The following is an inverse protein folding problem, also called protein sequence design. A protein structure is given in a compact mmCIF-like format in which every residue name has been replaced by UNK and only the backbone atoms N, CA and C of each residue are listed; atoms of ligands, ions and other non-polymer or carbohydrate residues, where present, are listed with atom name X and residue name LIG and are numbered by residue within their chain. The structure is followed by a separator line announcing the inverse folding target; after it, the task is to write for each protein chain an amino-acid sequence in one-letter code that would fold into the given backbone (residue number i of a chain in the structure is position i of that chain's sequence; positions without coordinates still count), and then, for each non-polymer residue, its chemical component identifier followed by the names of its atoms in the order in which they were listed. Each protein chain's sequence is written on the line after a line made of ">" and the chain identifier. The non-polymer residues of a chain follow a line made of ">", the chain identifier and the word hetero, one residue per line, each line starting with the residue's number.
data_IF_949160120165
#
_entry.id   IF_949160120165
#
_cell.length_a   1.000
_cell.length_b   1.000
_cell.length_c   1.000
_cell.angle_alpha   90.00
_cell.angle_beta   90.00
_cell.angle_gamma   90.00
#
_symmetry.space_group_name_H-M   'P 1'
#
loop_
_entity.id
_entity.type
_entity.pdbx_description
1 polymer ?
#
# COMPACT_ATOMS: atom_id res chain seq x y z
N UNK A 1 -6.02 14.07 -16.35
CA UNK A 1 -6.47 13.92 -14.98
C UNK A 1 -5.60 14.02 -13.96
N UNK A 2 -5.35 14.53 -13.19
CA UNK A 2 -4.29 14.82 -12.06
C UNK A 2 -3.66 13.94 -11.54
N UNK A 3 -2.33 13.75 -11.16
CA UNK A 3 -1.53 13.17 -10.20
C UNK A 3 -2.12 12.66 -8.72
N UNK A 4 -3.18 13.61 -8.35
CA UNK A 4 -3.45 13.59 -7.26
C UNK A 4 -4.41 13.21 -6.73
N UNK A 5 -5.34 12.30 -7.94
CA UNK A 5 -6.10 11.02 -7.78
C UNK A 5 -5.10 9.79 -7.31
N UNK A 6 -4.74 9.37 -8.64
CA UNK A 6 -3.98 8.35 -7.81
C UNK A 6 -3.29 8.49 -6.73
N UNK A 7 -2.45 9.50 -5.99
CA UNK A 7 -1.48 9.70 -4.89
C UNK A 7 -2.72 9.31 -3.82
N UNK A 8 -4.36 9.82 -3.96
CA UNK A 8 -5.07 9.53 -2.61
C UNK A 8 -5.67 8.19 -2.73
N UNK A 9 -5.64 7.69 -4.40
CA UNK A 9 -6.26 5.94 -3.90
C UNK A 9 -5.11 5.14 -3.44
N UNK A 10 -3.98 5.23 -3.72
CA UNK A 10 -2.67 4.51 -3.32
C UNK A 10 -2.36 4.62 -1.75
N UNK A 11 -3.05 6.28 -1.03
CA UNK A 11 -2.61 6.68 0.19
C UNK A 11 -3.97 5.80 0.85
N UNK A 12 -5.13 5.44 0.49
CA UNK A 12 -6.24 5.18 0.87
C UNK A 12 -5.76 3.86 1.17
N UNK A 13 -5.16 2.91 0.01
CA UNK A 13 -4.70 1.67 0.15
C UNK A 13 -3.52 1.28 1.11
N UNK A 14 -2.95 2.25 1.41
CA UNK A 14 -2.03 2.26 2.38
C UNK A 14 -2.91 2.21 3.90
N UNK A 15 -3.39 3.47 3.88
CA UNK A 15 -4.47 3.21 5.24
C UNK A 15 -5.04 2.12 5.42
N UNK A 16 -5.40 1.54 4.75
CA UNK A 16 -6.14 0.50 4.67
C UNK A 16 -5.35 -0.65 5.09
N UNK A 17 -4.28 -1.08 4.63
CA UNK A 17 -3.15 -2.06 5.16
C UNK A 17 -2.82 -1.93 6.45
N UNK A 18 -2.80 -0.63 7.00
CA UNK A 18 -2.40 -0.20 8.27
C UNK A 18 -3.68 -0.53 9.69
N UNK A 19 -4.40 -0.58 8.73
CA UNK A 19 -6.12 -0.73 9.77
C UNK A 19 -6.12 -2.13 10.43
N UNK A 20 -5.15 -2.50 11.39
CA UNK A 20 -5.27 -3.56 12.47
C UNK A 20 -6.63 -3.99 12.47
N UNK A 21 -7.34 -3.28 13.38
CA UNK A 21 -8.56 -3.70 13.64
C UNK A 21 -8.92 -4.30 12.34
N UNK A 22 -9.65 -3.80 11.23
CA UNK A 22 -10.66 -4.28 10.29
C UNK A 22 -9.09 -6.18 9.74
N UNK A 23 -8.36 -5.90 9.51
CA UNK A 23 -7.22 -7.16 9.57
C UNK A 23 -7.41 -8.22 10.33
N UNK A 24 -7.62 -7.93 11.68
CA UNK A 24 -7.67 -8.70 12.94
C UNK A 24 -9.11 -9.13 13.15
N UNK A 25 -10.08 -8.07 12.66
CA UNK A 25 -12.00 -8.70 13.01
C UNK A 25 -11.87 -9.55 11.79
N UNK A 26 -11.62 -8.90 10.41
CA UNK A 26 -12.04 -9.43 9.27
C UNK A 26 -10.95 -9.36 8.27
N UNK A 27 -10.27 -11.03 8.80
CA UNK A 27 -8.66 -10.89 7.32
C UNK A 27 -8.95 -11.25 6.04
N UNK A 28 -9.67 -12.21 5.69
CA UNK A 28 -10.51 -12.65 4.78
C UNK A 28 -10.86 -11.01 3.49
N UNK A 29 -11.68 -10.54 4.01
CA UNK A 29 -12.38 -9.28 3.75
C UNK A 29 -11.75 -8.23 3.64
N UNK A 30 -10.74 -8.16 4.28
CA UNK A 30 -9.40 -7.20 4.48
C UNK A 30 -8.68 -7.25 2.70
N UNK A 31 -7.89 -8.81 2.78
CA UNK A 31 -7.28 -8.79 1.70
C UNK A 31 -8.22 -9.10 0.34
N UNK A 32 -9.26 -9.52 0.48
CA UNK A 32 -10.13 -8.88 -0.30
C UNK A 32 -10.17 -7.56 -1.01
N UNK A 33 -10.50 -6.60 0.02
CA UNK A 33 -10.85 -5.41 -0.24
C UNK A 33 -9.23 -4.68 -0.88
N UNK A 34 -8.33 -5.12 -0.52
CA UNK A 34 -6.78 -4.60 -0.99
C UNK A 34 -6.62 -4.71 -1.93
N UNK A 35 -6.75 -6.25 -2.77
CA UNK A 35 -6.66 -6.92 -4.12
C UNK A 35 -7.82 -6.17 -4.88
N UNK A 36 -9.09 -5.97 -4.63
CA UNK A 36 -10.11 -5.27 -5.23
C UNK A 36 -10.00 -3.87 -5.76
N UNK A 37 -8.94 -2.80 -4.91
CA UNK A 37 -8.40 -1.60 -4.83
C UNK A 37 -7.28 -1.92 -5.65
N UNK A 38 -6.30 -2.85 -5.52
CA UNK A 38 -5.14 -2.81 -6.25
C UNK A 38 -5.71 -2.96 -8.06
N UNK A 39 -6.52 -4.21 -8.04
CA UNK A 39 -6.98 -4.37 -9.20
C UNK A 39 -8.39 -3.22 -9.97
N UNK A 40 -8.08 -2.11 -9.16
CA UNK A 40 -9.16 -1.12 -9.53
C UNK A 40 -8.55 0.13 -10.63
N UNK A 41 -6.92 0.06 -9.65
CA UNK A 41 -5.94 0.91 -9.81
C UNK A 41 -5.12 0.18 -11.38
N UNK A 42 -5.33 -0.90 -11.74
CA UNK A 42 -4.43 -1.33 -12.64
C UNK A 42 -5.62 -0.84 -13.92
N UNK A 43 -7.03 -1.66 -13.47
CA UNK A 43 -8.05 -1.13 -14.78
C UNK A 43 -8.17 0.10 -15.31
N UNK A 44 -7.74 0.63 -14.01
CA UNK A 44 -7.81 2.73 -14.54
C UNK A 44 -6.28 2.77 -15.40
N UNK A 45 -5.38 1.80 -15.55
CA UNK A 45 -4.32 2.43 -16.28
C UNK A 45 -3.23 3.15 -15.02
N UNK A 46 -3.74 3.16 -13.89
CA UNK A 46 -3.28 3.91 -12.77
C UNK A 46 -1.43 3.85 -12.72
N UNK A 47 -1.60 2.64 -12.66
CA UNK A 47 -0.10 1.95 -11.66
C UNK A 47 -0.15 1.03 -13.24
N UNK A 48 1.24 0.25 -12.66
CA UNK A 48 1.89 -0.82 -14.28
C UNK A 48 1.37 -2.06 -13.58
N UNK A 49 1.95 -3.03 -14.12
CA UNK A 49 1.54 -4.67 -13.75
C UNK A 49 2.27 -4.64 -12.45
N UNK A 50 3.39 -4.23 -12.72
CA UNK A 50 4.86 -4.31 -11.92
C UNK A 50 4.63 -3.55 -10.37
N UNK A 51 3.71 -2.36 -10.78
CA UNK A 51 3.31 -2.44 -9.43
C UNK A 51 2.24 -3.26 -8.80
N UNK A 52 1.15 -3.10 -9.50
CA UNK A 52 -0.19 -3.95 -9.20
C UNK A 52 0.65 -5.13 -8.68
N UNK A 53 1.22 -6.05 -9.32
CA UNK A 53 2.15 -7.30 -8.75
C UNK A 53 2.86 -7.11 -7.02
N UNK A 54 3.37 -5.93 -6.88
CA UNK A 54 3.92 -5.25 -5.57
C UNK A 54 2.72 -5.19 -4.30
N UNK A 55 1.65 -4.38 -4.66
CA UNK A 55 0.69 -4.12 -3.95
C UNK A 55 -0.05 -5.57 -3.65
N UNK A 56 -0.06 -6.62 -4.21
CA UNK A 56 -0.62 -7.64 -4.13
C UNK A 56 0.21 -9.03 -3.66
N UNK A 57 1.76 -8.40 -3.63
CA UNK A 57 2.44 -9.22 -2.72
C UNK A 57 2.29 -8.86 -1.29
N UNK A 58 2.63 -7.25 -1.01
CA UNK A 58 2.50 -6.66 0.37
C UNK A 58 1.12 -6.84 1.12
N UNK A 59 -0.18 -7.35 0.09
CA UNK A 59 -1.35 -7.53 0.45
C UNK A 59 -1.81 -9.35 1.02
N UNK A 60 -0.95 -10.08 0.09
CA UNK A 60 -0.43 -11.71 0.73
C UNK A 60 0.90 -11.74 1.96
N UNK A 61 1.49 -10.98 2.16
CA UNK A 61 2.22 -11.40 2.91
C UNK A 61 1.59 -10.53 4.33
N UNK A 62 0.79 -9.40 3.89
CA UNK A 62 0.02 -8.87 5.56
C UNK A 62 -1.24 -9.84 5.62
N UNK A 63 -1.97 -10.48 5.27
CA UNK A 63 -2.83 -11.79 5.44
C UNK A 63 -2.42 -12.70 5.92
N UNK A 64 -0.99 -13.35 4.84
CA UNK A 64 -0.77 -13.87 5.42
C UNK A 64 0.42 -14.21 7.06
N UNK A 65 0.64 -12.68 7.34
CA UNK A 65 1.36 -12.58 8.94
C UNK A 65 0.17 -12.53 9.98
N UNK A 66 -1.17 -11.65 9.28
CA UNK A 66 -1.73 -11.82 10.55
C UNK A 66 -2.90 -13.08 10.65
N UNK A 67 -3.11 -14.17 9.74
CA UNK A 67 -4.14 -15.57 10.32
C UNK A 67 -2.75 -16.53 10.55
N UNK A 68 -1.78 -15.58 10.83
CA UNK A 68 -0.13 -16.83 11.21
C UNK A 68 -0.26 -16.41 13.04
N UNK A 69 -0.42 -14.66 13.14
CA UNK A 69 -0.58 -14.15 14.70
C UNK A 69 -1.70 -14.70 14.71
N UNK A 70 -3.27 -14.47 14.40
CA UNK A 70 -4.76 -15.00 15.28
C UNK A 70 -4.10 -16.86 15.38
N UNK A 71 -3.80 -17.62 14.62
CA UNK A 71 -3.65 -18.44 15.01
C UNK A 71 -2.25 -19.13 16.47
N UNK A 72 -1.78 -18.19 16.35
CA UNK A 72 -0.72 -18.17 17.39
C UNK A 72 -0.76 -17.50 18.94
N UNK A 73 -1.78 -16.92 18.63
CA UNK A 73 -3.02 -15.34 20.14
C UNK A 73 -1.97 -14.44 20.11
N UNK A 74 -0.71 -14.16 19.09
CA UNK A 74 0.30 -13.30 19.19
C UNK A 74 -0.34 -11.77 19.13
N UNK A 75 0.58 -10.94 20.04
CA UNK A 75 -0.03 -9.56 19.74
C UNK A 75 0.91 -9.20 18.35
N UNK A 76 -0.23 -9.10 16.87
CA UNK A 76 0.02 -8.98 15.69
C UNK A 76 0.54 -7.68 15.49
N UNK A 77 1.45 -7.98 15.38
CA UNK A 77 3.02 -6.74 14.96
C UNK A 77 3.28 -6.65 13.66
N UNK A 78 2.16 -5.99 12.60
CA UNK A 78 2.80 -5.87 11.17
C UNK A 78 3.44 -4.84 11.06
N UNK A 79 4.78 -4.99 11.00
CA UNK A 79 5.27 -3.78 10.18
C UNK A 79 5.50 -3.50 9.30
N UNK A 80 4.01 -2.91 8.84
CA UNK A 80 3.61 -2.08 7.30
C UNK A 80 5.28 -1.56 6.66
N UNK A 81 5.79 -0.80 7.39
CA UNK A 81 7.45 -0.44 7.23
C UNK A 81 7.80 -1.04 6.34
N UNK A 82 8.21 -2.87 6.72
CA UNK A 82 8.69 -3.57 5.85
C UNK A 82 8.14 -3.91 4.59
N UNK A 83 6.95 -3.91 4.31
CA UNK A 83 6.47 -4.17 2.67
C UNK A 83 7.02 -3.28 2.01
N UNK A 84 6.78 -3.81 1.04
CA UNK A 84 7.93 -3.35 -0.54
C UNK A 84 6.45 -2.53 -1.06
N UNK A 85 6.08 -1.42 -1.09
CA UNK A 85 4.88 -0.96 -2.19
C UNK A 85 5.55 -0.03 -2.85
N UNK A 86 4.89 0.27 -4.18
CA UNK A 86 5.45 0.88 -5.09
C UNK A 86 5.16 2.41 -4.85
N UNK A 87 6.53 3.01 -5.23
CA UNK A 87 6.52 4.35 -4.91
C UNK A 87 5.71 5.33 -5.73
N UNK A 88 5.03 5.93 -5.21
CA UNK A 88 3.96 6.93 -5.95
C UNK A 88 4.68 7.80 -6.96
N UNK A 89 4.24 8.52 -7.79
CA UNK A 89 5.06 9.31 -8.97
C UNK A 89 5.80 10.48 -8.31
N UNK A 90 6.92 10.01 -7.92
CA UNK A 90 8.16 10.77 -7.34
C UNK A 90 8.10 12.32 -7.59
N UNK A 91 6.68 12.90 -6.82
CA UNK A 91 6.47 14.53 -7.70
C UNK A 91 7.13 15.38 -6.18
N UNK A 92 7.90 14.79 -5.92
CA UNK A 92 8.11 16.60 -5.02
C UNK A 92 10.15 15.91 -4.25
N UNK A 93 10.86 16.28 -5.75
CA UNK A 93 11.98 16.65 -5.52
C UNK A 93 12.53 17.80 -6.27
N UNK A 94 11.48 19.10 -5.86
CA UNK A 94 12.14 19.98 -6.46
C UNK A 94 13.06 20.60 -5.30
N UNK A 95 14.17 20.42 -4.95
CA UNK A 95 15.52 20.95 -4.99
C UNK A 95 15.57 21.93 -5.85
N UNK A 96 14.73 23.38 -4.88
CA UNK A 96 14.99 24.43 -5.20
C UNK A 96 15.97 24.67 -3.94
N UNK A 97 16.68 26.10 -4.26
CA UNK A 97 18.39 26.76 -3.25
C UNK A 97 19.11 25.70 -4.31
N UNK A 98 20.12 26.51 -4.82
CA UNK A 98 20.65 28.18 -4.34
C UNK A 98 21.71 28.42 -5.67
N UNK A 99 21.41 29.46 -6.64
CA UNK A 99 22.85 29.90 -7.52
C UNK A 99 23.23 30.87 -6.53
N UNK A 100 24.63 31.15 -6.63
CA UNK A 100 25.99 31.67 -6.36
C UNK A 100 26.96 31.10 -5.52
N UNK A 101 28.08 31.31 -5.74
CA UNK A 101 29.03 32.61 -5.89
C UNK A 101 30.13 32.54 -6.99
N UNK A 102 30.67 33.58 -7.36
CA UNK A 102 31.83 33.48 -8.39
C UNK A 102 33.08 33.05 -7.84
#
# INVERSE_FOLDING_TARGET
>A
MSETDLEMELKAWRLLLEDDAYRLDFPEDYHRTLISRADELLLHEWITRDDWQLLKNAADDAYAFTVQSLAREQRDCLKTSSLRLPKGPAGSGIASEENDDD
#
